data_IF_750525220812
#
_entry.id   IF_750525220812
#
_cell.length_a   1.000
_cell.length_b   1.000
_cell.length_c   1.000
_cell.angle_alpha   90.00
_cell.angle_beta   90.00
_cell.angle_gamma   90.00
#
_symmetry.space_group_name_H-M   'P 1'
#
loop_
_entity.id
_entity.type
_entity.pdbx_description
1 polymer ?
#
# COMPACT_ATOMS: atom_id res chain seq x y z
N UNK A 1 -0.73 4.03 -12.74
CA UNK A 1 -1.84 2.52 -12.51
C UNK A 1 -0.70 1.68 -11.27
N UNK A 2 -0.76 1.32 -10.66
CA UNK A 2 0.23 0.42 -9.63
C UNK A 2 -0.72 -0.51 -8.91
N UNK A 3 0.07 -1.70 -8.44
CA UNK A 3 -0.26 -2.84 -7.24
C UNK A 3 0.37 -2.21 -5.95
N UNK A 4 -0.29 -2.69 -4.88
CA UNK A 4 0.29 -2.39 -3.88
C UNK A 4 -0.20 -3.43 -2.76
N UNK A 5 0.94 -3.75 -1.84
CA UNK A 5 0.16 -5.13 -0.78
C UNK A 5 0.30 -4.39 0.69
N UNK A 6 0.07 -5.00 1.31
CA UNK A 6 0.10 -5.11 3.05
C UNK A 6 -0.21 -6.19 3.55
N UNK A 7 0.68 -6.71 4.24
CA UNK A 7 0.81 -7.90 5.29
C UNK A 7 0.68 -7.75 6.84
N UNK A 8 0.06 -7.67 7.36
CA UNK A 8 0.02 -7.61 8.84
C UNK A 8 0.40 -9.26 9.13
N UNK A 9 1.25 -9.20 9.91
CA UNK A 9 1.90 -10.74 10.67
C UNK A 9 2.27 -10.57 12.06
N UNK A 10 2.22 -11.61 12.75
CA UNK A 10 2.28 -11.32 14.02
C UNK A 10 3.08 -10.58 14.52
N UNK A 11 4.36 -10.85 13.69
CA UNK A 11 5.97 -9.90 14.22
C UNK A 11 6.06 -8.68 13.49
N UNK A 12 5.00 -8.41 12.64
CA UNK A 12 4.69 -7.07 11.95
C UNK A 12 3.83 -6.67 10.77
N UNK A 13 4.09 -5.71 10.32
CA UNK A 13 3.60 -5.17 9.07
C UNK A 13 4.87 -5.20 8.02
N UNK A 14 4.24 -5.63 6.98
CA UNK A 14 4.82 -5.15 5.91
C UNK A 14 4.22 -4.40 4.39
N UNK A 15 4.31 -3.76 4.17
CA UNK A 15 4.36 -2.45 3.09
C UNK A 15 5.20 -2.94 1.27
N UNK A 16 4.50 -2.71 0.66
CA UNK A 16 5.36 -3.18 -0.60
C UNK A 16 4.74 -2.32 -1.69
N UNK A 17 5.09 -2.08 -2.73
CA UNK A 17 4.22 -1.51 -3.60
C UNK A 17 5.75 -1.64 -5.43
N UNK A 18 5.19 -1.53 -6.66
CA UNK A 18 6.18 -1.37 -7.82
C UNK A 18 6.52 0.21 -7.89
N UNK A 19 6.85 0.05 -8.47
CA UNK A 19 7.71 2.10 -8.57
C UNK A 19 7.56 2.27 -10.36
N UNK A 20 6.43 1.62 -10.92
CA UNK A 20 5.87 2.36 -12.05
C UNK A 20 5.02 3.05 -12.06
N UNK A 21 4.81 4.25 -12.55
CA UNK A 21 4.32 5.75 -13.05
C UNK A 21 3.17 5.79 -14.57
N UNK A 22 2.31 5.88 -14.90
CA UNK A 22 1.37 5.38 -16.17
C UNK A 22 1.40 6.72 -15.89
N UNK A 23 1.70 7.76 -17.29
CA UNK A 23 1.31 8.66 -17.99
C UNK A 23 0.94 8.90 -18.84
N UNK A 24 -0.66 9.66 -18.79
CA UNK A 24 -1.68 9.12 -20.11
C UNK A 24 -1.97 10.93 -20.65
N UNK A 25 -1.16 11.34 -22.14
CA UNK A 25 -1.21 11.85 -22.54
C UNK A 25 -2.82 11.91 -23.44
N UNK A 26 -3.70 12.87 -23.01
CA UNK A 26 -4.88 12.66 -24.22
C UNK A 26 -4.85 13.83 -25.09
N UNK A 27 -4.38 13.99 -26.45
CA UNK A 27 -4.56 14.78 -27.44
C UNK A 27 -6.12 15.44 -28.04
N UNK A 28 -5.92 16.69 -28.03
CA UNK A 28 -7.61 17.20 -29.01
C UNK A 28 -8.33 16.48 -29.70
N UNK A 29 -7.47 15.30 -30.68
CA UNK A 29 -8.20 14.36 -31.64
C UNK A 29 -8.98 13.14 -30.82
N UNK A 30 -8.29 13.41 -29.56
CA UNK A 30 -8.74 12.08 -28.43
C UNK A 30 -7.95 10.85 -28.68
N UNK A 31 -6.49 11.19 -29.49
CA UNK A 31 -5.64 10.03 -29.49
C UNK A 31 -4.62 10.03 -28.14
N UNK A 32 -4.67 8.65 -27.64
CA UNK A 32 -4.04 8.74 -26.02
C UNK A 32 -2.46 8.34 -26.29
N UNK A 33 -1.33 9.12 -25.89
CA UNK A 33 -0.31 8.87 -25.36
C UNK A 33 0.04 8.15 -24.34
N UNK A 34 0.44 7.26 -24.16
CA UNK A 34 0.76 6.21 -22.41
C UNK A 34 2.37 5.98 -23.23
N UNK A 35 2.79 6.58 -21.84
CA UNK A 35 4.17 6.46 -21.22
C UNK A 35 4.15 5.80 -19.83
N UNK A 36 6.14 5.55 -19.72
CA UNK A 36 5.91 4.74 -18.07
C UNK A 36 7.06 5.27 -17.73
N UNK A 37 7.26 5.81 -16.82
CA UNK A 37 8.45 6.06 -15.74
C UNK A 37 8.71 5.45 -14.28
N UNK A 38 9.86 4.78 -14.38
CA UNK A 38 10.32 3.80 -12.97
C UNK A 38 10.94 4.43 -12.35
N UNK A 39 11.08 3.82 -10.81
CA UNK A 39 11.94 4.64 -10.00
C UNK A 39 11.20 5.65 -9.00
N UNK A 40 9.65 5.31 -9.27
CA UNK A 40 8.81 6.74 -8.24
C UNK A 40 8.11 5.65 -7.02
N UNK A 41 8.21 6.65 -5.69
CA UNK A 41 7.94 5.85 -4.37
C UNK A 41 6.50 6.01 -4.56
N UNK A 42 5.62 5.01 -3.91
CA UNK A 42 4.57 4.69 -3.78
C UNK A 42 4.40 4.73 -1.83
N UNK A 43 5.26 4.67 -0.79
CA UNK A 43 5.20 4.34 0.08
C UNK A 43 6.29 5.70 0.97
N UNK A 44 5.29 6.09 1.50
CA UNK A 44 5.66 7.15 2.61
C UNK A 44 5.64 6.80 4.00
N UNK A 45 6.86 7.60 4.72
CA UNK A 45 6.84 7.66 6.29
C UNK A 45 5.68 9.02 6.33
N UNK A 46 4.39 8.95 7.44
CA UNK A 46 4.02 9.95 7.88
C UNK A 46 4.92 11.05 8.77
N UNK A 47 5.66 12.27 8.14
CA UNK A 47 6.52 12.87 8.71
C UNK A 47 7.35 12.06 9.56
N UNK A 48 7.37 12.30 10.80
CA UNK A 48 9.07 11.70 11.81
C UNK A 48 8.50 10.30 12.49
N UNK A 49 6.85 9.87 11.98
CA UNK A 49 6.24 8.70 12.97
C UNK A 49 6.68 7.59 12.14
N UNK A 50 6.69 6.46 13.27
CA UNK A 50 6.29 4.84 12.72
C UNK A 50 5.40 4.65 11.83
N UNK A 51 4.68 5.75 11.16
CA UNK A 51 3.31 4.88 10.53
C UNK A 51 3.72 5.26 8.64
N UNK A 52 3.28 3.67 8.06
CA UNK A 52 3.56 3.99 6.41
C UNK A 52 2.67 4.49 6.27
N UNK A 53 2.50 5.09 5.22
CA UNK A 53 1.01 4.99 3.64
C UNK A 53 1.75 4.69 2.50
N UNK A 54 0.90 3.87 2.10
CA UNK A 54 1.21 3.32 0.88
C UNK A 54 -0.14 3.81 -0.37
N UNK A 55 0.32 4.36 -1.27
CA UNK A 55 -0.30 5.10 -2.02
C UNK A 55 -0.89 4.48 -3.50
N UNK A 56 -1.78 4.38 -3.66
CA UNK A 56 -2.01 4.26 -5.17
C UNK A 56 -3.61 4.86 -6.10
N UNK A 57 -3.35 4.96 -7.18
CA UNK A 57 -4.50 6.04 -7.89
C UNK A 57 -3.86 7.12 -8.82
N UNK A 58 -4.60 8.39 -8.13
CA UNK A 58 -4.25 9.64 -8.51
C UNK A 58 -2.53 10.15 -7.75
N UNK A 59 -2.13 10.49 -8.45
CA UNK A 59 -0.37 10.54 -7.86
C UNK A 59 -0.46 12.15 -7.15
N UNK A 60 -1.97 12.94 -7.10
CA UNK A 60 -1.93 14.60 -6.67
C UNK A 60 -3.04 14.42 -6.00
N UNK A 61 -3.57 14.96 -5.18
CA UNK A 61 -4.51 15.91 -4.30
C UNK A 61 -4.83 17.16 -4.52
N UNK A 62 -5.51 17.36 -5.49
CA UNK A 62 -5.58 18.70 -5.97
C UNK A 62 -4.60 19.13 -7.04
N UNK A 63 -3.44 20.36 -6.38
CA UNK A 63 -2.67 20.85 -6.84
C UNK A 63 -1.39 20.19 -6.40
N UNK A 64 -1.23 19.71 -5.14
CA UNK A 64 -0.13 18.94 -4.53
C UNK A 64 0.27 17.26 -5.17
N UNK A 65 1.46 17.19 -5.06
CA UNK A 65 1.86 16.02 -5.27
C UNK A 65 1.80 15.50 -3.71
N UNK A 66 1.70 13.72 -3.73
CA UNK A 66 1.34 12.90 -3.04
C UNK A 66 2.61 13.34 -1.61
N UNK A 67 3.89 13.60 -1.89
CA UNK A 67 5.00 13.84 -0.69
C UNK A 67 4.40 15.14 -0.16
N UNK A 68 4.25 16.10 -0.81
CA UNK A 68 3.99 17.82 -0.57
C UNK A 68 2.54 17.56 0.60
N UNK A 69 1.56 16.82 0.11
CA UNK A 69 0.07 16.78 0.81
C UNK A 69 0.58 16.41 2.41
N UNK A 70 1.20 14.95 2.16
CA UNK A 70 0.89 14.23 3.15
C UNK A 70 1.77 15.24 4.38
N UNK A 71 3.50 15.94 3.88
CA UNK A 71 4.20 17.09 4.80
C UNK A 71 3.18 17.83 4.76
N UNK A 72 2.24 17.99 4.47
CA UNK A 72 1.31 19.75 4.97
C UNK A 72 0.15 18.79 5.63
N UNK A 73 0.01 17.77 5.38
CA UNK A 73 -0.81 17.20 6.59
C UNK A 73 -0.98 17.02 7.68
N UNK A 74 0.86 16.27 7.93
CA UNK A 74 1.29 16.35 8.88
C UNK A 74 1.85 17.57 9.94
N UNK A 75 1.50 18.48 9.49
CA UNK A 75 1.89 19.92 9.83
C UNK A 75 0.61 20.40 10.12
N UNK A 76 -0.62 20.65 9.95
CA UNK A 76 -2.03 20.62 10.52
C UNK A 76 -1.88 19.72 11.43
N UNK A 77 -2.18 18.36 11.40
CA UNK A 77 -2.19 17.61 12.07
C UNK A 77 -1.85 17.17 13.74
N UNK A 78 -2.19 17.03 14.89
CA UNK A 78 -2.06 16.58 16.04
C UNK A 78 -0.92 15.75 15.66
N UNK A 79 0.36 15.88 16.45
CA UNK A 79 1.32 14.73 16.34
C UNK A 79 0.71 13.41 16.97
N UNK A 80 0.07 13.41 18.11
CA UNK A 80 -0.78 12.07 18.60
C UNK A 80 -1.41 11.94 17.84
N UNK A 81 -1.95 12.54 16.44
CA UNK A 81 -3.02 11.86 15.60
C UNK A 81 -3.13 10.37 15.51
N UNK A 82 -4.36 9.75 15.65
CA UNK A 82 -4.29 8.33 15.66
C UNK A 82 -4.31 8.29 14.13
N UNK A 83 -3.79 6.83 13.79
CA UNK A 83 -3.86 6.13 12.91
C UNK A 83 -5.16 6.29 11.98
N UNK A 84 -6.38 5.76 12.22
CA UNK A 84 -7.52 6.02 12.69
C UNK A 84 -7.87 7.32 11.24
N UNK A 85 -7.80 8.58 12.83
CA UNK A 85 -7.54 10.31 12.30
C UNK A 85 -7.03 10.26 10.72
N UNK A 86 -5.80 10.07 10.82
CA UNK A 86 -5.01 10.54 9.66
C UNK A 86 -5.40 9.67 8.79
N UNK A 87 -5.93 8.03 8.84
CA UNK A 87 -6.69 7.85 7.59
C UNK A 87 -7.92 8.71 7.06
N UNK A 88 -9.09 9.03 8.04
CA UNK A 88 -10.42 9.85 8.23
C UNK A 88 -9.63 11.32 7.34
N UNK A 89 -8.55 12.10 7.92
CA UNK A 89 -8.66 13.26 6.93
C UNK A 89 -8.00 13.27 5.62
N UNK A 90 -7.29 12.19 5.64
CA UNK A 90 -6.81 11.96 3.53
C UNK A 90 -8.00 11.53 3.42
N UNK A 91 -8.86 10.83 3.65
CA UNK A 91 -10.22 10.29 3.16
C UNK A 91 -11.10 12.01 2.53
N UNK A 92 -11.02 12.43 4.06
CA UNK A 92 -12.04 14.19 4.30
C UNK A 92 -11.56 14.74 2.76
N UNK A 93 -10.47 15.03 2.72
CA UNK A 93 -9.67 16.53 1.78
C UNK A 93 -9.22 15.46 0.56
N UNK A 94 -9.40 13.94 0.71
CA UNK A 94 -9.09 13.74 -1.30
C UNK A 94 -11.28 13.90 -1.51
N UNK A 95 -12.09 13.33 -0.89
CA UNK A 95 -13.14 13.46 -1.20
C UNK A 95 -13.25 14.96 -1.45
N UNK A 96 -12.86 15.98 -0.86
CA UNK A 96 -12.86 17.35 -1.63
C UNK A 96 -12.45 17.72 -2.36
N UNK A 97 -10.94 17.75 -2.55
CA UNK A 97 -10.45 18.00 -3.77
C UNK A 97 -9.86 17.30 -5.30
N UNK A 98 -10.26 15.77 -5.17
CA UNK A 98 -10.23 15.22 -5.98
C UNK A 98 -11.75 14.67 -6.44
N UNK A 99 -12.17 15.53 -7.54
CA UNK A 99 -13.57 15.48 -8.19
C UNK A 99 -13.28 14.30 -9.10
N UNK A 100 -13.98 12.80 -9.08
CA UNK A 100 -14.28 11.60 -9.98
C UNK A 100 -13.55 11.02 -10.25
N UNK A 101 -12.13 10.92 -9.47
CA UNK A 101 -10.86 10.18 -8.95
C UNK A 101 -10.37 9.37 -7.90
N UNK A 102 -10.25 8.03 -8.39
CA UNK A 102 -10.02 6.74 -7.06
C UNK A 102 -9.11 7.08 -6.26
N UNK A 103 -9.28 7.18 -5.07
CA UNK A 103 -8.28 7.43 -4.25
C UNK A 103 -8.31 6.01 -3.44
N UNK A 104 -6.51 5.30 -3.70
CA UNK A 104 -6.44 3.92 -2.80
C UNK A 104 -5.46 4.26 -1.87
N UNK A 105 -5.34 4.00 -0.22
CA UNK A 105 -4.39 4.02 0.44
C UNK A 105 -4.09 3.12 1.34
N UNK A 106 -3.17 2.83 1.83
CA UNK A 106 -3.21 2.01 3.08
C UNK A 106 -2.74 2.50 4.04
N UNK A 107 -3.08 2.82 5.07
CA UNK A 107 -1.77 3.53 6.32
C UNK A 107 -1.64 2.21 7.79
N UNK A 108 -0.97 2.12 8.01
CA UNK A 108 -0.75 1.12 8.74
C UNK A 108 1.18 1.57 9.77
N UNK A 109 0.53 0.71 10.93
CA UNK A 109 1.54 1.40 12.48
C UNK A 109 1.24 0.57 13.44
N UNK A 110 1.87 1.47 14.40
CA UNK A 110 1.17 1.09 15.85
C UNK A 110 0.63 1.72 16.41
N UNK A 111 -0.66 1.32 17.85
CA UNK A 111 -0.98 2.49 18.30
C UNK A 111 -1.07 1.88 19.95
N UNK A 112 0.00 2.48 20.57
CA UNK A 112 -0.06 1.62 22.19
C UNK A 112 0.43 0.47 22.40
N UNK A 113 1.26 0.03 21.07
CA UNK A 113 1.93 -1.25 20.66
C UNK A 113 1.03 -2.44 20.69
N UNK A 114 0.08 -2.08 19.64
CA UNK A 114 -1.02 -2.84 18.80
C UNK A 114 -0.98 -2.18 18.10
N UNK A 115 -1.05 -3.55 16.82
CA UNK A 115 -1.24 -3.08 15.40
C UNK A 115 -2.36 -2.03 14.82
N UNK A 116 -2.15 -1.63 13.86
CA UNK A 116 -3.55 -0.90 13.30
C UNK A 116 -3.53 -0.56 11.87
N UNK A 117 -4.70 -1.34 11.28
CA UNK A 117 -4.03 -0.77 9.86
C UNK A 117 -5.36 -0.55 8.68
N UNK A 118 -5.11 0.43 8.58
CA UNK A 118 -6.52 1.39 8.01
C UNK A 118 -6.60 1.32 6.07
N UNK A 119 -7.37 0.88 5.89
CA UNK A 119 -7.76 1.21 4.10
C UNK A 119 -8.54 2.06 4.08
N UNK A 120 -8.17 3.19 2.85
CA UNK A 120 -9.27 3.88 2.29
C UNK A 120 -9.35 3.88 1.07
N UNK A 121 -10.36 3.60 0.60
CA UNK A 121 -10.82 3.18 -0.94
C UNK A 121 -12.23 4.13 -1.43
N UNK A 122 -12.40 4.98 -2.37
CA UNK A 122 -13.27 5.28 -2.92
C UNK A 122 -14.49 6.28 -1.98
N UNK A 123 -13.09 6.55 -0.85
CA UNK A 123 -14.45 7.57 -0.12
C UNK A 123 -14.53 6.72 1.36
N UNK A 124 -14.37 5.56 1.48
CA UNK A 124 -14.73 4.93 2.78
C UNK A 124 -13.32 4.50 3.15
N UNK A 125 -13.22 4.61 4.86
CA UNK A 125 -12.03 4.42 6.22
C UNK A 125 -12.33 2.88 6.14
N UNK A 126 -11.86 2.02 6.36
CA UNK A 126 -11.96 0.68 6.70
C UNK A 126 -10.68 0.24 7.75
N UNK A 127 -10.90 -0.05 9.18
CA UNK A 127 -10.15 -1.28 9.47
C UNK A 127 -9.97 -2.72 9.31
N UNK A 128 -8.60 -2.77 8.91
CA UNK A 128 -8.68 -4.20 8.12
C UNK A 128 -8.05 -5.48 9.05
N UNK A 129 -7.51 -5.11 10.18
CA UNK A 129 -6.71 -6.15 10.33
C UNK A 129 -7.06 -6.33 12.61
N UNK A 130 -8.44 -6.01 12.19
CA UNK A 130 -9.27 -6.39 14.02
C UNK A 130 -10.25 -7.58 13.77
N UNK A 131 -10.32 -8.02 14.80
CA UNK A 131 -11.25 -8.61 15.01
C UNK A 131 -12.07 -8.23 15.49
N UNK A 132 -13.38 -7.84 14.93
CA UNK A 132 -14.21 -7.13 15.32
C UNK A 132 -15.45 -7.45 16.52
N UNK A 133 -15.26 -8.81 16.79
CA UNK A 133 -15.47 -9.60 18.18
C UNK A 133 -14.76 -9.37 19.55
N UNK A 134 -13.94 -9.13 19.25
CA UNK A 134 -12.40 -9.24 20.16
C UNK A 134 -11.80 -8.53 20.40
N UNK A 135 -12.08 -7.55 19.70
CA UNK A 135 -11.00 -6.23 19.13
C UNK A 135 -9.64 -6.13 19.28
N UNK A 136 -8.93 -7.33 18.50
CA UNK A 136 -7.40 -7.73 19.16
C UNK A 136 -7.26 -7.46 17.15
N UNK A 137 -6.05 -7.14 17.17
CA UNK A 137 -5.33 -7.52 15.77
C UNK A 137 -5.25 -8.81 15.30
N UNK A 138 -5.31 -9.18 14.40
CA UNK A 138 -5.56 -10.31 12.99
C UNK A 138 -4.41 -10.35 12.24
N UNK A 139 -4.04 -10.95 11.84
CA UNK A 139 -3.21 -11.44 10.33
C UNK A 139 -4.12 -10.98 9.32
N UNK A 140 -3.24 -9.95 7.89
CA UNK A 140 -4.14 -9.90 7.32
C UNK A 140 -3.10 -9.76 6.02
N UNK A 141 -3.88 -9.89 5.13
CA UNK A 141 -3.30 -9.65 4.05
C UNK A 141 -4.19 -8.96 3.13
N UNK A 142 -3.65 -7.57 2.24
CA UNK A 142 -4.75 -6.94 1.22
C UNK A 142 -3.76 -6.24 0.56
N UNK A 143 -4.41 -5.78 -1.05
CA UNK A 143 -3.81 -5.13 -2.33
C UNK A 143 -4.86 -4.69 -2.65
N UNK A 144 -4.44 -3.59 -3.55
CA UNK A 144 -5.26 -2.42 -4.28
C UNK A 144 -3.92 -1.88 -5.31
N UNK A 145 -5.10 -1.43 -6.34
CA UNK A 145 -4.41 -0.92 -7.64
C UNK A 145 -5.13 -2.03 -8.37
N UNK A 146 -3.97 -1.99 -9.25
CA UNK A 146 -4.55 -3.65 -10.72
C UNK A 146 -4.67 -5.13 -9.89
N UNK A 147 -6.52 -5.08 -9.91
CA UNK A 147 -6.68 -6.42 -8.71
C UNK A 147 -6.68 -7.89 -9.81
N UNK A 148 -6.71 -8.28 -10.78
CA UNK A 148 -5.94 -9.00 -11.55
C UNK A 148 -5.35 -10.09 -11.34
N UNK A 149 -3.74 -9.68 -10.67
CA UNK A 149 -2.99 -10.89 -10.70
C UNK A 149 -3.08 -11.00 -9.17
N UNK A 150 -3.81 -10.65 -8.14
CA UNK A 150 -4.09 -10.68 -6.44
C UNK A 150 -5.23 -12.44 -6.88
N UNK A 151 -5.99 -12.22 -7.72
CA UNK A 151 -7.10 -12.62 -8.13
C UNK A 151 -6.34 -14.10 -8.41
N UNK A 152 -5.75 -13.97 -9.95
CA UNK A 152 -5.07 -15.32 -10.22
C UNK A 152 -4.14 -16.06 -8.80
N UNK A 153 -3.26 -15.29 -8.08
CA UNK A 153 -2.43 -15.52 -7.34
C UNK A 153 -3.17 -16.62 -5.76
N UNK A 154 -4.47 -15.70 -5.93
CA UNK A 154 -5.14 -16.49 -4.07
C UNK A 154 -6.23 -17.34 -4.70
N UNK A 155 -7.08 -17.33 -6.55
CA UNK A 155 -8.08 -17.87 -6.85
C UNK A 155 -7.42 -19.18 -7.05
N UNK A 156 -6.67 -19.07 -8.29
CA UNK A 156 -6.31 -20.55 -9.11
C UNK A 156 -5.41 -21.03 -8.20
N UNK A 157 -4.91 -20.65 -7.13
CA UNK A 157 -4.09 -21.66 -6.26
C UNK A 157 -2.81 -21.89 -6.70
N UNK A 158 -2.07 -21.08 -7.59
CA UNK A 158 -1.24 -21.06 -7.85
C UNK A 158 0.03 -20.29 -6.85
N UNK A 159 1.42 -21.78 -6.49
CA UNK A 159 2.13 -21.70 -5.94
C UNK A 159 3.28 -20.88 -5.72
N UNK A 160 3.62 -19.71 -5.35
CA UNK A 160 4.80 -18.73 -5.17
C UNK A 160 6.15 -19.34 -4.61
N UNK A 161 6.85 -19.04 -5.33
CA UNK A 161 8.22 -19.68 -5.07
C UNK A 161 8.91 -18.33 -4.03
N UNK A 162 9.02 -18.84 -2.98
CA UNK A 162 9.57 -17.31 -2.23
C UNK A 162 11.12 -17.62 -1.73
N UNK A 163 11.89 -18.14 -2.80
CA UNK A 163 13.29 -18.71 -1.95
C UNK A 163 13.74 -20.05 -2.01
N UNK A 164 13.29 -20.87 -3.11
CA UNK A 164 13.23 -22.20 -2.51
C UNK A 164 11.78 -23.01 -2.09
N UNK A 165 10.72 -22.25 -1.80
CA UNK A 165 9.81 -22.69 -0.53
C UNK A 165 8.45 -22.15 -1.39
N UNK A 166 7.88 -23.24 -2.17
CA UNK A 166 6.55 -23.08 -2.85
C UNK A 166 5.37 -22.60 -1.73
N UNK A 167 5.12 -21.50 -1.78
CA UNK A 167 3.71 -21.30 -0.55
C UNK A 167 2.54 -20.56 -1.81
N UNK A 168 1.23 -20.92 -0.58
CA UNK A 168 -0.28 -20.23 -0.94
C UNK A 168 -0.20 -19.15 0.01
N UNK A 169 -1.84 -19.02 -0.42
CA UNK A 169 -2.33 -17.91 0.47
C UNK A 169 -2.54 -18.95 2.46
N UNK A 170 -3.06 -20.07 2.22
CA UNK A 170 -2.80 -20.72 3.43
C UNK A 170 -1.57 -20.80 4.45
N UNK A 171 -0.27 -20.57 4.20
CA UNK A 171 0.82 -20.34 4.36
C UNK A 171 1.14 -18.79 4.98
N UNK A 172 0.57 -17.96 4.70
CA UNK A 172 0.66 -16.62 5.19
C UNK A 172 0.31 -16.25 6.58
N UNK A 173 -1.07 -17.10 7.27
CA UNK A 173 -0.24 -16.92 9.02
C UNK A 173 0.49 -17.66 9.47
N UNK A 174 1.59 -18.75 9.34
CA UNK A 174 2.54 -18.97 9.81
C UNK A 174 3.75 -18.43 9.29
N UNK A 175 3.91 -17.17 8.55
CA UNK A 175 4.70 -16.31 7.73
C UNK A 175 5.77 -16.02 9.10
N UNK A 176 6.80 -15.49 9.09
CA UNK A 176 7.90 -15.00 9.75
C UNK A 176 7.46 -13.43 9.23
N UNK A 177 8.04 -12.30 9.55
CA UNK A 177 8.19 -11.30 8.91
C UNK A 177 9.35 -11.28 7.40
N UNK A 178 10.29 -12.03 7.25
CA UNK A 178 11.51 -12.20 6.41
C UNK A 178 10.52 -13.26 5.33
N UNK A 179 9.48 -13.88 5.30
CA UNK A 179 8.64 -14.86 4.48
C UNK A 179 7.91 -13.36 3.88
N UNK A 180 7.23 -12.32 4.68
CA UNK A 180 6.10 -12.14 4.35
C UNK A 180 6.47 -10.85 3.17
N UNK A 181 7.89 -10.49 3.52
CA UNK A 181 8.50 -9.62 2.41
C UNK A 181 9.11 -10.63 1.20
N UNK A 182 9.22 -11.57 0.91
CA UNK A 182 10.20 -12.12 0.33
C UNK A 182 8.47 -12.95 -0.61
N UNK A 183 7.49 -13.19 0.02
CA UNK A 183 6.06 -13.11 -0.67
C UNK A 183 5.93 -11.91 -1.44
N UNK A 184 5.48 -10.76 -0.41
CA UNK A 184 5.18 -9.45 -0.92
C UNK A 184 5.85 -8.92 -2.62
N UNK A 185 7.12 -9.40 -2.37
CA UNK A 185 8.09 -8.82 -3.35
C UNK A 185 8.09 -9.94 -4.75
N UNK A 186 7.57 -11.58 -4.56
CA UNK A 186 8.05 -12.29 -5.45
C UNK A 186 6.48 -11.92 -6.15
N UNK A 187 5.28 -11.78 -5.46
CA UNK A 187 3.92 -11.21 -6.12
C UNK A 187 4.06 -10.05 -6.80
N UNK A 188 4.84 -8.97 -6.34
CA UNK A 188 4.70 -7.63 -7.29
C UNK A 188 6.08 -8.04 -8.12
N UNK A 189 6.84 -8.57 -8.44
CA UNK A 189 7.95 -8.90 -9.37
C UNK A 189 7.29 -9.58 -10.34
N UNK A 190 5.76 -10.26 -9.84
CA UNK A 190 5.52 -11.33 -11.24
C UNK A 190 4.42 -10.11 -11.80
N UNK A 191 3.61 -9.49 -10.92
CA UNK A 191 2.91 -8.46 -11.39
C UNK A 191 3.67 -7.55 -12.45
N UNK A 192 4.90 -6.73 -12.43
CA UNK A 192 5.76 -6.23 -13.26
C UNK A 192 6.33 -7.21 -14.28
N UNK A 193 6.01 -8.75 -14.39
CA UNK A 193 5.95 -9.25 -15.70
C UNK A 193 4.84 -9.59 -16.27
N UNK A 194 3.29 -9.07 -15.83
CA UNK A 194 2.71 -9.87 -16.68
C UNK A 194 1.78 -8.78 -16.70
N UNK A 195 1.93 -6.94 -16.21
CA UNK A 195 1.57 -5.91 -16.39
C UNK A 195 2.22 -5.23 -17.07
N UNK A 196 2.18 -4.20 -18.53
CA UNK A 196 3.42 -3.17 -18.74
C UNK A 196 2.91 -1.92 -17.44
N UNK A 197 1.73 -1.94 -16.96
CA UNK A 197 1.63 -0.47 -15.79
C UNK A 197 2.59 -0.45 -14.68
N UNK A 198 2.87 -1.92 -14.08
CA UNK A 198 3.75 -2.72 -13.09
C UNK A 198 5.25 -2.16 -13.62
N UNK A 199 6.39 -1.93 -13.17
CA UNK A 199 7.46 -1.83 -12.90
C UNK A 199 8.37 -1.31 -11.38
N UNK A 200 10.15 -1.86 -11.89
CA UNK A 200 10.92 -2.16 -10.82
C UNK A 200 12.04 -0.73 -10.63
N UNK A 201 12.50 -0.73 -9.67
CA UNK A 201 12.35 -1.25 -8.29
C UNK A 201 11.55 -1.87 -7.80
N UNK A 202 11.18 -2.79 -6.71
CA UNK A 202 9.98 -3.19 -5.15
C UNK A 202 9.90 -2.25 -4.38
N UNK A 203 9.32 -1.36 -3.98
CA UNK A 203 10.33 -0.86 -2.88
C UNK A 203 9.32 -1.32 -1.60
N UNK A 204 9.62 -1.98 -0.68
CA UNK A 204 9.58 -2.27 0.83
C UNK A 204 9.79 -1.73 2.18
N UNK A 205 8.66 -2.04 3.34
CA UNK A 205 8.85 -0.67 4.58
C UNK A 205 8.29 -1.86 5.08
N UNK A 206 9.28 -2.36 6.38
CA UNK A 206 8.65 -2.89 7.46
C UNK A 206 8.36 -2.49 8.63
N UNK A 207 7.06 -2.50 9.14
CA UNK A 207 6.83 -2.29 10.51
C UNK A 207 6.49 -2.70 11.39
N UNK A 208 7.20 -2.83 13.04
CA UNK A 208 7.46 -3.26 13.62
C UNK A 208 7.26 -1.97 15.27
N UNK A 209 7.06 -2.86 15.99
CA UNK A 209 6.78 -2.36 17.52
C UNK A 209 8.00 -1.57 18.13
N UNK A 210 9.54 -1.87 17.36
CA UNK A 210 10.61 -1.10 17.71
C UNK A 210 10.65 0.25 16.47
N UNK A 211 9.40 0.45 15.51
CA UNK A 211 10.26 1.26 14.69
C UNK A 211 9.90 0.84 13.01
N UNK A 212 9.99 1.67 12.23
CA UNK A 212 10.48 1.60 10.57
C UNK A 212 11.78 0.75 10.20
N UNK A 213 11.97 -0.30 9.25
CA UNK A 213 12.88 -0.25 8.25
C UNK A 213 12.39 -0.63 6.65
N UNK A 214 13.32 0.39 5.75
CA UNK A 214 13.39 0.51 4.64
C UNK A 214 14.37 -0.49 3.95
N UNK A 215 13.43 -1.95 2.97
CA UNK A 215 14.37 -2.34 2.02
C UNK A 215 13.95 -1.79 0.48
N UNK A 216 15.28 -1.60 0.25
CA UNK A 216 15.57 -1.17 -1.09
C UNK A 216 16.15 -2.35 -1.83
N UNK A 217 15.65 -2.98 -2.51
CA UNK A 217 15.59 -3.79 -3.56
C UNK A 217 15.72 -4.18 -5.41
#
# INVERSE_FOLDING_TARGET
MSVIVTLCLYDGIVMAADSRTTLIRTYPNGKQEVSHRDGEKKIFQFGDRDIGILWCGNAQVGDEDIPDYLNGLFSRLNKLATIKEIAEKINEECNERVMGETIRCHIAGYENGTQCFYQVVDGVVTHKNINPELGIPTICVMWDGIRDISRVIVRDKEKLDIGGRLVDESDIPHFILDEGVRFARTMLKRSCVEREECGEPIYSLIITGEGIQWIYE
#
